data_IF_499773416189
#
_entry.id   IF_499773416189
#
_cell.length_a   1.000
_cell.length_b   1.000
_cell.length_c   1.000
_cell.angle_alpha   90.00
_cell.angle_beta   90.00
_cell.angle_gamma   90.00
#
_symmetry.space_group_name_H-M   'P 1'
#
loop_
_entity.id
_entity.type
_entity.pdbx_description
1 polymer ?
#
# COMPACT_ATOMS: atom_id res chain seq x y z
N UNK A 1 -47.04 24.26 -1.60
CA UNK A 1 -46.67 25.23 -2.23
C UNK A 1 -45.86 25.57 -2.43
N UNK A 2 -44.68 25.87 -3.93
CA UNK A 2 -43.96 26.74 -3.27
C UNK A 2 -44.13 28.24 -3.36
N UNK A 3 -43.42 28.34 -2.37
CA UNK A 3 -43.10 30.30 -2.24
C UNK A 3 -42.93 31.11 -3.19
N UNK A 4 -43.25 32.15 -3.02
CA UNK A 4 -42.93 33.46 -4.67
C UNK A 4 -40.48 33.93 -4.58
N UNK A 5 -40.54 33.18 -3.38
CA UNK A 5 -38.90 33.43 -3.41
C UNK A 5 -38.24 32.17 -3.52
N UNK A 6 -39.22 31.14 -3.69
CA UNK A 6 -38.77 29.76 -4.01
C UNK A 6 -38.91 30.07 -5.70
N UNK A 7 -39.61 30.27 -6.26
CA UNK A 7 -39.85 30.36 -7.73
C UNK A 7 -38.82 31.99 -7.90
N UNK A 8 -38.68 32.49 -7.73
CA UNK A 8 -37.38 33.58 -7.90
C UNK A 8 -36.29 33.58 -7.88
N UNK A 9 -35.74 32.51 -6.86
CA UNK A 9 -34.51 31.71 -6.73
C UNK A 9 -34.46 30.82 -8.21
N UNK A 10 -35.70 29.81 -8.15
CA UNK A 10 -35.85 28.60 -9.04
C UNK A 10 -35.51 29.55 -10.77
N UNK A 11 -35.51 30.50 -10.73
CA UNK A 11 -36.14 31.23 -12.18
C UNK A 11 -34.15 32.18 -12.36
N UNK A 12 -34.01 32.59 -11.38
CA UNK A 12 -32.23 32.54 -11.26
C UNK A 12 -31.31 31.62 -11.79
N UNK A 13 -31.59 30.06 -10.80
CA UNK A 13 -30.67 29.35 -11.13
C UNK A 13 -31.10 28.83 -12.88
N UNK A 14 -32.27 29.05 -13.66
CA UNK A 14 -32.59 28.19 -14.57
C UNK A 14 -32.22 29.48 -15.77
N UNK A 15 -31.67 30.99 -15.66
CA UNK A 15 -31.13 31.77 -16.63
C UNK A 15 -29.80 31.37 -17.05
N UNK A 16 -29.42 31.51 -18.29
CA UNK A 16 -28.00 30.59 -18.78
C UNK A 16 -26.94 32.08 -18.26
N UNK A 17 -26.00 31.63 -18.39
CA UNK A 17 -25.07 32.79 -18.18
C UNK A 17 -24.43 33.18 -19.31
N UNK A 18 -23.85 34.53 -19.51
CA UNK A 18 -23.51 35.07 -20.79
C UNK A 18 -22.14 33.88 -21.27
N UNK A 19 -22.10 32.70 -22.05
CA UNK A 19 -20.98 31.93 -21.92
C UNK A 19 -20.52 31.99 -23.41
N UNK A 20 -20.13 31.85 -24.48
CA UNK A 20 -19.69 31.79 -25.95
C UNK A 20 -20.02 31.14 -26.37
N UNK A 21 -21.39 30.62 -26.88
CA UNK A 21 -21.21 29.10 -27.23
C UNK A 21 -21.56 29.27 -28.84
N UNK A 22 -21.33 28.42 -29.65
CA UNK A 22 -21.22 28.53 -31.10
C UNK A 22 -23.08 27.89 -31.25
N UNK A 23 -23.43 28.73 -32.34
CA UNK A 23 -25.29 28.97 -32.80
C UNK A 23 -25.59 28.53 -33.75
N UNK A 24 -26.99 28.01 -34.39
CA UNK A 24 -27.37 28.13 -35.20
C UNK A 24 -27.68 29.44 -36.15
N UNK A 25 -27.64 30.36 -37.28
CA UNK A 25 -27.85 31.11 -37.96
C UNK A 25 -28.94 31.20 -38.08
N UNK A 26 -30.32 31.52 -37.85
CA UNK A 26 -31.58 31.78 -38.82
C UNK A 26 -32.08 32.88 -39.33
N UNK A 27 -32.83 32.30 -40.47
CA UNK A 27 -33.13 33.97 -41.07
C UNK A 27 -34.33 34.17 -41.03
N UNK A 28 -35.00 35.17 -40.18
CA UNK A 28 -36.17 35.62 -39.97
C UNK A 28 -36.90 37.20 -40.84
N UNK A 29 -37.69 36.89 -41.99
CA UNK A 29 -37.23 37.99 -42.89
C UNK A 29 -36.19 38.42 -43.32
N UNK A 30 -35.72 39.34 -43.36
CA UNK A 30 -34.25 40.19 -44.00
C UNK A 30 -33.25 40.37 -42.61
N UNK A 31 -33.36 39.71 -41.92
CA UNK A 31 -32.65 39.90 -40.79
C UNK A 31 -31.82 38.43 -40.45
N UNK A 32 -30.67 38.49 -40.53
CA UNK A 32 -29.89 36.83 -39.36
C UNK A 32 -30.09 37.17 -37.75
N UNK A 33 -30.99 36.10 -37.39
CA UNK A 33 -30.72 36.20 -35.76
C UNK A 33 -30.00 34.81 -35.71
N UNK A 34 -29.60 34.78 -33.81
CA UNK A 34 -29.15 33.45 -33.68
C UNK A 34 -30.14 32.77 -33.35
N UNK A 35 -29.77 31.68 -33.47
CA UNK A 35 -30.48 30.12 -33.25
C UNK A 35 -30.35 29.64 -32.01
N UNK A 36 -30.60 28.38 -32.08
CA UNK A 36 -30.45 27.28 -31.24
C UNK A 36 -28.21 27.19 -30.77
N UNK A 37 -28.12 26.81 -29.85
CA UNK A 37 -26.81 26.38 -29.57
C UNK A 37 -26.75 24.89 -30.64
N UNK A 38 -25.50 25.07 -30.95
CA UNK A 38 -24.92 23.49 -31.68
C UNK A 38 -24.91 22.49 -30.10
N UNK A 39 -25.39 21.16 -30.43
CA UNK A 39 -24.96 20.42 -29.66
C UNK A 39 -23.67 19.58 -29.62
N UNK A 40 -22.26 20.52 -29.87
CA UNK A 40 -21.18 19.81 -30.38
C UNK A 40 -20.57 20.00 -28.81
N UNK A 41 -19.48 18.91 -28.56
CA UNK A 41 -18.92 18.66 -27.32
C UNK A 41 -17.81 19.85 -27.17
N UNK A 42 -17.54 20.69 -27.90
CA UNK A 42 -17.14 21.89 -27.30
C UNK A 42 -17.89 22.92 -26.46
N UNK A 43 -19.24 23.16 -27.05
CA UNK A 43 -20.50 23.87 -26.31
C UNK A 43 -20.48 23.15 -24.90
N UNK A 44 -20.60 22.02 -25.25
CA UNK A 44 -20.64 21.11 -23.56
C UNK A 44 -19.56 21.47 -22.76
N UNK A 45 -18.28 21.59 -23.07
CA UNK A 45 -17.18 21.96 -22.07
C UNK A 45 -17.15 23.26 -22.17
N UNK A 46 -17.54 23.99 -22.89
CA UNK A 46 -17.43 25.84 -22.48
C UNK A 46 -18.44 26.00 -21.55
N UNK A 47 -20.02 25.49 -21.24
CA UNK A 47 -20.60 25.75 -20.23
C UNK A 47 -20.24 24.53 -19.20
N UNK A 48 -19.68 23.82 -19.27
CA UNK A 48 -19.14 23.02 -18.01
C UNK A 48 -17.86 23.77 -17.46
N UNK A 49 -17.15 24.07 -18.12
CA UNK A 49 -15.87 24.94 -17.80
C UNK A 49 -16.15 26.62 -17.03
N UNK A 50 -16.71 27.39 -17.36
CA UNK A 50 -17.64 28.94 -17.60
C UNK A 50 -18.90 29.33 -16.55
N UNK A 51 -19.52 28.21 -16.60
CA UNK A 51 -20.46 28.40 -15.42
C UNK A 51 -20.27 28.20 -13.77
N UNK A 52 -20.35 29.33 -13.60
CA UNK A 52 -20.23 29.61 -12.27
C UNK A 52 -20.90 28.58 -11.26
N UNK A 53 -22.19 28.58 -11.74
CA UNK A 53 -22.39 27.10 -10.73
C UNK A 53 -22.22 25.85 -11.18
N UNK A 54 -21.34 25.89 -11.70
CA UNK A 54 -20.57 24.42 -12.22
C UNK A 54 -19.09 24.87 -11.42
N UNK A 55 -18.78 25.70 -10.78
CA UNK A 55 -17.18 25.43 -10.44
C UNK A 55 -17.00 24.89 -9.58
N UNK A 56 -16.04 23.86 -9.76
CA UNK A 56 -15.18 22.87 -8.98
C UNK A 56 -16.24 21.76 -9.07
N UNK A 57 -17.66 22.05 -9.41
CA UNK A 57 -18.65 20.82 -9.44
C UNK A 57 -18.45 19.38 -9.80
N UNK A 58 -17.56 19.55 -10.74
CA UNK A 58 -16.54 18.24 -11.62
C UNK A 58 -15.08 17.82 -11.28
N UNK A 59 -14.53 16.76 -10.55
CA UNK A 59 -13.10 16.61 -10.04
C UNK A 59 -12.65 15.50 -10.52
N UNK A 60 -11.60 15.58 -10.45
CA UNK A 60 -11.05 13.99 -10.73
C UNK A 60 -10.21 13.82 -9.26
N UNK A 61 -10.84 12.91 -8.38
CA UNK A 61 -10.34 12.42 -7.15
C UNK A 61 -8.94 11.48 -7.47
N UNK A 62 -8.08 12.30 -7.79
CA UNK A 62 -6.41 11.31 -8.02
C UNK A 62 -6.00 10.17 -7.03
N UNK A 63 -6.17 10.15 -6.11
CA UNK A 63 -6.23 9.55 -4.91
C UNK A 63 -7.00 7.73 -5.27
N UNK A 64 -8.27 7.98 -5.30
CA UNK A 64 -9.40 7.04 -6.02
C UNK A 64 -9.09 6.66 -7.70
N UNK A 65 -8.89 7.59 -8.26
CA UNK A 65 -8.93 7.77 -9.63
C UNK A 65 -10.60 7.68 -10.10
N UNK A 66 -11.57 8.52 -9.48
CA UNK A 66 -12.48 8.44 -9.80
C UNK A 66 -13.09 9.69 -9.66
N UNK A 67 -13.94 10.40 -11.06
CA UNK A 67 -14.96 11.62 -10.94
C UNK A 67 -15.62 11.47 -9.80
N UNK A 68 -15.00 12.88 -9.06
CA UNK A 68 -16.59 13.42 -7.83
C UNK A 68 -17.01 14.42 -8.50
N UNK A 69 -18.01 14.52 -8.20
CA UNK A 69 -19.46 15.44 -8.79
C UNK A 69 -20.12 15.92 -7.65
N UNK A 70 -20.39 17.44 -7.35
CA UNK A 70 -20.91 18.42 -6.41
C UNK A 70 -21.92 19.02 -7.29
N UNK A 71 -23.02 18.84 -7.59
CA UNK A 71 -23.94 19.74 -8.21
C UNK A 71 -24.98 20.63 -7.63
N UNK A 72 -25.41 21.56 -7.88
CA UNK A 72 -25.92 23.08 -6.93
C UNK A 72 -27.05 22.32 -6.30
N UNK A 73 -27.55 22.70 -5.07
CA UNK A 73 -28.09 22.60 -3.33
C UNK A 73 -29.70 21.56 -3.81
N UNK A 74 -29.81 22.07 -5.38
CA UNK A 74 -31.49 21.30 -5.93
C UNK A 74 -31.49 19.47 -6.37
N UNK A 75 -29.93 18.82 -6.74
CA UNK A 75 -29.65 17.66 -6.94
C UNK A 75 -29.14 16.68 -5.88
N UNK A 76 -30.07 15.64 -5.37
CA UNK A 76 -29.87 14.79 -4.55
C UNK A 76 -29.04 13.89 -5.09
N UNK A 77 -27.53 14.01 -4.97
CA UNK A 77 -26.75 12.39 -5.47
C UNK A 77 -26.49 11.72 -3.77
N UNK A 78 -26.43 10.62 -3.49
CA UNK A 78 -26.23 9.83 -2.67
C UNK A 78 -25.00 9.59 -2.48
N UNK A 79 -24.20 9.66 -3.40
CA UNK A 79 -23.00 9.55 -3.03
C UNK A 79 -21.92 10.77 -4.39
N UNK A 80 -20.90 11.36 -3.81
CA UNK A 80 -19.84 12.46 -4.49
C UNK A 80 -19.43 11.38 -5.75
N UNK A 81 -19.47 10.28 -5.78
CA UNK A 81 -19.04 9.88 -7.17
C UNK A 81 -20.17 9.64 -8.09
N UNK A 82 -19.25 10.08 -9.29
CA UNK A 82 -20.18 10.03 -10.52
C UNK A 82 -20.87 8.81 -10.90
N UNK A 83 -22.28 9.18 -10.88
CA UNK A 83 -23.13 8.03 -11.23
C UNK A 83 -23.81 8.32 -12.31
N UNK A 84 -24.41 7.81 -13.18
CA UNK A 84 -25.52 7.54 -14.57
C UNK A 84 -26.41 8.70 -14.15
N UNK A 85 -27.00 8.32 -13.27
CA UNK A 85 -28.20 9.95 -12.45
C UNK A 85 -27.37 11.08 -12.69
N UNK A 86 -26.44 11.33 -12.30
CA UNK A 86 -25.91 12.13 -12.70
C UNK A 86 -25.67 12.70 -13.63
N UNK A 87 -25.37 12.21 -14.88
CA UNK A 87 -24.99 12.57 -16.00
C UNK A 87 -26.78 12.69 -16.52
N UNK A 88 -27.51 11.98 -16.27
CA UNK A 88 -28.99 12.34 -17.03
C UNK A 88 -29.23 13.80 -16.34
N UNK A 89 -28.88 13.94 -15.08
CA UNK A 89 -29.42 15.37 -14.46
C UNK A 89 -28.97 16.11 -15.47
N UNK A 90 -27.19 16.30 -15.54
CA UNK A 90 -26.53 17.53 -15.89
C UNK A 90 -26.89 17.47 -17.44
N UNK A 91 -27.91 16.36 -18.23
CA UNK A 91 -28.44 16.28 -19.26
C UNK A 91 -29.33 16.97 -19.50
N UNK A 92 -30.40 17.17 -18.35
CA UNK A 92 -31.46 18.00 -18.40
C UNK A 92 -31.11 19.42 -18.09
N UNK A 93 -30.27 19.45 -17.29
CA UNK A 93 -30.01 20.73 -16.93
C UNK A 93 -29.09 21.53 -18.22
N UNK A 94 -28.38 20.97 -18.94
CA UNK A 94 -28.05 21.65 -19.92
C UNK A 94 -29.05 22.40 -21.21
N UNK A 95 -30.08 21.25 -21.03
CA UNK A 95 -31.34 21.12 -22.02
C UNK A 95 -32.08 22.87 -21.84
N UNK A 96 -32.30 22.61 -20.11
CA UNK A 96 -33.44 23.35 -19.63
C UNK A 96 -32.53 24.92 -19.58
N UNK A 97 -31.32 24.82 -19.08
CA UNK A 97 -30.75 25.72 -18.60
C UNK A 97 -30.14 26.64 -20.32
N UNK A 98 -29.48 26.10 -20.75
CA UNK A 98 -28.47 26.11 -22.31
C UNK A 98 -28.72 26.33 -23.33
N UNK A 99 -30.79 25.50 -23.92
CA UNK A 99 -31.00 24.94 -25.05
C UNK A 99 -30.27 23.61 -25.69
N UNK A 100 -29.32 23.15 -24.86
CA UNK A 100 -28.22 22.21 -25.32
C UNK A 100 -28.93 20.50 -25.29
N UNK A 101 -29.21 20.16 -26.45
CA UNK A 101 -29.59 19.03 -26.36
C UNK A 101 -28.76 17.40 -26.72
N UNK A 102 -27.94 17.19 -25.55
CA UNK A 102 -26.56 16.55 -25.48
C UNK A 102 -27.03 14.80 -25.89
N UNK A 103 -26.09 14.22 -26.58
CA UNK A 103 -25.72 13.04 -26.64
C UNK A 103 -24.95 12.58 -25.11
N UNK A 104 -25.33 11.64 -24.42
CA UNK A 104 -24.65 11.07 -23.46
C UNK A 104 -23.33 10.53 -23.16
N UNK A 105 -23.16 9.83 -24.50
CA UNK A 105 -21.77 9.87 -24.76
C UNK A 105 -20.86 11.31 -24.89
N UNK A 106 -20.86 11.84 -25.79
CA UNK A 106 -20.60 13.24 -25.59
C UNK A 106 -20.53 13.86 -24.33
N UNK A 107 -21.26 13.63 -23.54
CA UNK A 107 -21.78 14.33 -22.33
C UNK A 107 -20.42 13.78 -21.14
N UNK A 108 -20.63 12.15 -21.44
CA UNK A 108 -19.64 11.63 -20.46
C UNK A 108 -18.47 12.32 -20.71
N UNK A 109 -18.11 12.02 -22.21
CA UNK A 109 -16.58 12.71 -22.97
C UNK A 109 -16.02 14.24 -21.86
N UNK A 110 -17.29 14.52 -22.19
CA UNK A 110 -17.31 16.01 -21.87
C UNK A 110 -16.61 16.41 -20.00
N UNK A 111 -17.66 15.28 -19.24
CA UNK A 111 -17.38 15.42 -17.82
C UNK A 111 -15.94 14.88 -17.75
N UNK A 112 -15.68 13.94 -18.36
CA UNK A 112 -14.16 13.02 -17.92
C UNK A 112 -12.89 14.42 -18.10
N UNK A 113 -13.32 14.83 -19.22
CA UNK A 113 -12.08 16.05 -19.42
C UNK A 113 -12.05 17.00 -18.59
N UNK A 114 -13.46 17.77 -18.19
CA UNK A 114 -13.55 18.80 -16.79
C UNK A 114 -12.24 18.51 -16.09
N UNK A 115 -13.47 16.71 -15.66
CA UNK A 115 -12.35 16.31 -14.69
C UNK A 115 -11.48 16.33 -14.47
N UNK A 116 -10.17 15.79 -15.49
CA UNK A 116 -9.28 15.63 -15.11
C UNK A 116 -8.12 16.78 -15.71
N UNK A 117 -9.12 18.44 -15.90
CA UNK A 117 -8.40 19.50 -15.68
C UNK A 117 -8.64 20.19 -14.37
N UNK A 118 -9.66 19.66 -13.63
CA UNK A 118 -10.22 20.26 -11.89
C UNK A 118 -9.38 18.79 -11.16
N UNK A 119 -8.39 18.42 -10.81
CA UNK A 119 -7.76 16.95 -10.25
C UNK A 119 -7.14 17.65 -9.00
N UNK A 120 -7.45 16.62 -8.17
CA UNK A 120 -7.42 17.14 -6.68
C UNK A 120 -7.01 15.92 -5.86
N UNK A 121 -6.33 15.78 -4.87
CA UNK A 121 -6.00 14.83 -4.13
C UNK A 121 -5.88 14.95 -2.72
N UNK A 122 -7.27 14.24 -1.96
CA UNK A 122 -7.54 14.31 -0.26
C UNK A 122 -6.22 14.39 0.58
N UNK A 123 -5.32 13.45 0.28
CA UNK A 123 -4.22 13.28 1.40
C UNK A 123 -3.21 14.40 1.14
N UNK A 124 -3.12 14.66 -0.06
CA UNK A 124 -1.77 15.68 -0.37
C UNK A 124 -2.88 16.95 0.30
N UNK A 125 -4.10 17.44 -0.14
CA UNK A 125 -4.33 18.74 0.13
C UNK A 125 -4.46 19.16 1.57
N UNK A 126 -4.91 17.80 2.41
CA UNK A 126 -5.00 17.71 3.92
C UNK A 126 -3.47 18.10 4.57
N UNK A 127 -2.23 17.32 3.92
CA UNK A 127 -1.29 16.94 4.44
C UNK A 127 -0.42 18.44 4.33
N UNK A 128 -0.96 19.23 3.45
CA UNK A 128 -0.53 20.70 3.28
C UNK A 128 -1.06 22.02 3.48
N UNK A 129 -1.95 21.36 4.51
CA UNK A 129 -2.85 22.48 6.08
C UNK A 129 -2.09 22.11 6.82
N UNK A 130 -1.17 21.14 7.18
CA UNK A 130 -0.20 20.88 8.38
C UNK A 130 0.85 21.92 8.46
N UNK A 131 1.41 22.01 9.56
CA UNK A 131 2.23 23.27 10.28
C UNK A 131 2.60 22.58 11.57
N UNK A 132 3.88 22.07 11.53
CA UNK A 132 4.94 21.23 12.10
C UNK A 132 5.26 22.73 13.65
N UNK A 133 4.91 21.98 14.75
CA UNK A 133 5.38 23.06 15.74
C UNK A 133 6.73 23.11 16.61
N UNK A 134 7.50 22.04 15.74
CA UNK A 134 9.34 22.19 16.05
C UNK A 134 9.26 20.92 16.94
N UNK A 135 8.30 20.40 17.65
CA UNK A 135 8.82 19.48 18.56
C UNK A 135 8.76 18.01 17.89
N UNK A 136 9.54 17.28 18.58
CA UNK A 136 10.09 16.20 17.77
C UNK A 136 9.50 15.33 18.36
N UNK A 137 8.50 14.01 17.43
CA UNK A 137 7.89 12.98 17.74
C UNK A 137 8.00 11.96 17.54
N UNK A 138 8.41 12.09 15.55
CA UNK A 138 8.72 11.29 14.82
C UNK A 138 9.30 9.81 14.76
N UNK A 139 10.40 10.22 15.54
CA UNK A 139 11.58 9.05 15.98
C UNK A 139 10.70 8.14 17.27
N UNK A 140 10.43 8.30 18.06
CA UNK A 140 9.55 8.13 19.05
C UNK A 140 8.17 7.72 18.94
N UNK A 141 7.48 7.81 17.77
CA UNK A 141 6.04 7.51 17.55
C UNK A 141 5.59 5.92 17.85
N UNK A 142 6.58 4.70 18.04
CA UNK A 142 6.17 3.77 18.09
C UNK A 142 6.38 3.55 19.64
N UNK A 143 7.48 3.83 20.31
CA UNK A 143 7.83 3.88 21.69
C UNK A 143 6.68 4.23 22.68
N UNK A 144 6.66 5.40 22.11
CA UNK A 144 5.43 6.19 23.19
C UNK A 144 4.41 5.95 22.92
N UNK A 145 3.73 5.26 21.69
CA UNK A 145 2.28 4.46 21.55
C UNK A 145 1.94 3.80 21.14
N UNK A 146 3.01 2.76 20.69
CA UNK A 146 3.04 1.34 20.53
C UNK A 146 3.86 0.13 21.68
N UNK A 147 4.31 1.33 22.78
CA UNK A 147 4.83 0.64 24.04
C UNK A 147 6.25 -0.19 23.14
N UNK A 148 6.67 0.03 22.19
CA UNK A 148 8.14 -0.63 21.23
C UNK A 148 8.90 -0.25 22.37
N UNK A 149 9.90 -1.24 22.29
CA UNK A 149 11.80 -0.60 23.53
C UNK A 149 12.24 0.64 22.60
N UNK A 150 12.76 1.15 23.14
CA UNK A 150 13.47 2.38 23.03
C UNK A 150 15.38 1.86 22.35
N UNK A 151 15.17 1.60 21.07
CA UNK A 151 16.73 1.90 20.67
C UNK A 151 16.42 2.50 19.61
N UNK A 152 17.92 2.82 19.01
CA UNK A 152 18.26 3.86 17.81
C UNK A 152 17.53 2.95 16.45
N UNK A 153 17.34 1.42 16.54
CA UNK A 153 16.84 1.05 15.41
C UNK A 153 15.14 1.27 15.43
N UNK A 154 14.70 1.52 16.73
CA UNK A 154 13.09 1.36 16.61
C UNK A 154 12.77 2.99 16.12
N UNK A 155 13.83 3.81 16.71
CA UNK A 155 14.35 5.33 16.63
C UNK A 155 14.25 5.39 14.39
N UNK A 156 14.81 5.35 14.41
CA UNK A 156 15.05 4.73 12.67
C UNK A 156 13.62 4.19 11.80
N UNK A 157 13.32 3.00 12.34
CA UNK A 157 12.09 2.62 11.90
C UNK A 157 10.74 3.40 11.74
N UNK A 158 10.38 3.89 12.73
CA UNK A 158 9.33 4.87 13.22
C UNK A 158 10.32 6.12 11.99
N UNK A 159 10.91 6.65 12.36
CA UNK A 159 10.95 8.32 11.16
C UNK A 159 10.96 7.46 9.72
N UNK A 160 11.67 6.44 9.28
CA UNK A 160 12.08 6.22 7.87
C UNK A 160 10.73 5.75 7.23
N UNK A 161 10.06 5.08 8.20
CA UNK A 161 8.98 4.42 7.85
C UNK A 161 7.84 5.79 7.14
N UNK A 162 7.81 6.60 7.81
CA UNK A 162 6.84 7.98 7.77
C UNK A 162 7.16 8.45 6.96
N UNK A 163 8.81 9.06 6.38
CA UNK A 163 9.43 9.86 5.48
C UNK A 163 8.84 9.04 3.79
N UNK A 164 9.04 7.45 4.49
CA UNK A 164 8.92 6.79 2.86
C UNK A 164 7.54 7.09 2.74
N UNK A 165 6.62 7.19 3.35
CA UNK A 165 5.28 7.53 3.25
C UNK A 165 4.44 8.58 2.24
N UNK A 166 5.29 9.84 3.03
CA UNK A 166 4.88 10.90 2.51
C UNK A 166 5.76 11.41 1.31
N UNK A 167 7.02 10.78 1.32
CA UNK A 167 7.71 10.83 -0.07
C UNK A 167 6.77 9.95 -1.30
N UNK A 168 6.23 8.95 -1.15
CA UNK A 168 5.95 8.07 -2.21
C UNK A 168 4.21 8.90 -1.89
N UNK A 169 3.31 9.83 -1.30
CA UNK A 169 2.26 10.18 -1.61
C UNK A 169 3.02 11.81 -2.27
N UNK A 170 3.75 12.57 -2.53
CA UNK A 170 3.85 13.05 -3.02
C UNK A 170 5.01 13.56 -4.22
N UNK A 171 5.88 12.40 -4.03
CA UNK A 171 6.29 12.00 -5.46
C UNK A 171 5.43 11.38 -6.62
N UNK A 172 3.80 10.78 -6.06
CA UNK A 172 2.98 9.59 -7.16
C UNK A 172 2.67 10.87 -8.14
N UNK A 173 2.88 12.05 -8.67
CA UNK A 173 2.43 13.17 -9.56
C UNK A 173 3.36 12.85 -10.30
N UNK A 174 4.90 12.67 -10.32
CA UNK A 174 6.31 12.87 -10.83
C UNK A 174 6.29 11.41 -11.89
N UNK A 175 7.39 11.42 -12.66
CA UNK A 175 7.34 10.44 -13.90
C UNK A 175 8.17 9.51 -13.17
N UNK A 176 8.36 9.46 -11.64
CA UNK A 176 9.46 8.37 -10.97
C UNK A 176 9.11 8.81 -9.58
N UNK A 177 8.39 7.21 -9.25
CA UNK A 177 7.45 6.39 -8.38
C UNK A 177 8.66 6.52 -7.55
N UNK A 178 8.21 6.33 -5.87
CA UNK A 178 8.77 5.81 -5.04
C UNK A 178 9.24 4.52 -4.55
N UNK A 179 10.26 4.00 -5.11
CA UNK A 179 10.44 2.58 -4.20
C UNK A 179 10.64 2.27 -2.81
N UNK A 180 9.90 1.60 -1.99
CA UNK A 180 9.73 1.53 -0.91
C UNK A 180 10.27 -0.22 -0.80
N UNK A 181 11.46 -0.36 -0.13
CA UNK A 181 11.60 -2.06 -0.02
C UNK A 181 11.41 -2.93 1.13
N UNK A 182 10.90 -1.89 2.33
CA UNK A 182 10.96 -2.35 3.48
C UNK A 182 9.28 -1.92 3.82
N UNK A 183 9.23 -2.84 4.98
CA UNK A 183 7.71 -2.95 5.48
C UNK A 183 7.87 -2.82 6.95
N UNK A 184 7.12 -2.29 7.56
CA UNK A 184 6.85 -2.25 9.11
C UNK A 184 5.81 -3.48 9.32
N UNK A 185 6.18 -4.07 10.65
CA UNK A 185 5.41 -5.13 10.95
C UNK A 185 5.33 -5.08 12.52
N UNK A 186 4.38 -4.86 12.97
CA UNK A 186 3.88 -4.42 14.12
C UNK A 186 3.37 -5.93 14.84
N UNK A 187 4.46 -6.65 15.65
CA UNK A 187 4.19 -7.77 16.11
C UNK A 187 3.42 -7.30 17.64
N UNK A 188 3.11 -8.19 18.30
CA UNK A 188 2.40 -8.80 19.93
C UNK A 188 1.23 -8.97 20.24
N UNK A 189 0.94 -9.47 21.53
CA UNK A 189 -0.57 -9.63 22.16
C UNK A 189 -1.84 -8.91 21.25
N UNK A 190 -2.70 -10.13 21.26
CA UNK A 190 -3.86 -9.18 20.76
C UNK A 190 -4.63 -8.40 21.60
N UNK A 191 -5.58 -7.75 20.84
CA UNK A 191 -6.42 -6.33 21.53
C UNK A 191 -5.37 -5.44 22.38
N UNK A 192 -4.02 -5.45 21.91
CA UNK A 192 -3.21 -4.16 22.48
C UNK A 192 -3.81 -2.59 21.57
N UNK A 193 -4.24 -2.98 20.44
CA UNK A 193 -4.62 -1.97 19.67
C UNK A 193 -3.94 -1.50 18.37
N UNK A 194 -2.93 -2.36 17.63
CA UNK A 194 -1.75 -2.08 16.45
C UNK A 194 -2.95 -1.94 15.30
N UNK A 195 -4.27 -2.48 14.76
CA UNK A 195 -4.96 -1.99 13.79
C UNK A 195 -5.41 -0.40 14.19
N UNK A 196 -6.00 -0.40 15.53
CA UNK A 196 -6.63 1.03 15.55
C UNK A 196 -5.52 1.83 16.05
N UNK A 197 -4.10 2.02 16.42
CA UNK A 197 -2.86 2.71 15.91
C UNK A 197 -2.39 3.11 14.42
N UNK A 198 -2.95 2.08 13.62
CA UNK A 198 -2.59 2.34 11.79
C UNK A 198 -4.11 3.30 11.56
N UNK A 199 -5.27 3.20 12.05
CA UNK A 199 -6.28 4.08 11.25
C UNK A 199 -6.32 5.00 11.95
N UNK A 200 -5.83 4.95 13.23
CA UNK A 200 -5.54 6.85 13.69
C UNK A 200 -4.88 7.50 12.71
N UNK A 201 -3.66 6.84 12.93
CA UNK A 201 -2.06 7.41 12.49
C UNK A 201 -2.66 7.51 10.68
N UNK A 202 -3.39 7.15 10.40
CA UNK A 202 -4.31 7.44 8.64
C UNK A 202 -4.94 8.96 8.78
N UNK A 203 -5.32 9.71 9.55
CA UNK A 203 -5.78 10.56 9.76
C UNK A 203 -7.24 10.50 9.20
N UNK A 204 -7.72 9.76 8.24
CA UNK A 204 -9.29 9.54 7.86
C UNK A 204 -9.27 8.14 7.68
N UNK A 205 -10.49 7.54 8.53
CA UNK A 205 -10.40 6.39 8.16
C UNK A 205 -11.40 5.58 7.04
N UNK A 206 -11.90 6.39 6.03
CA UNK A 206 -11.88 6.20 4.20
C UNK A 206 -10.36 5.44 3.76
N UNK A 207 -9.31 6.47 4.04
CA UNK A 207 -8.00 6.29 3.66
C UNK A 207 -7.19 4.89 4.07
N UNK A 208 -7.75 4.47 5.36
CA UNK A 208 -7.04 3.31 5.56
C UNK A 208 -8.00 1.75 4.77
N UNK A 209 -6.84 0.83 5.14
CA UNK A 209 -7.75 -0.73 4.77
C UNK A 209 -7.32 -1.76 5.27
N UNK A 210 -8.15 -2.90 5.91
CA UNK A 210 -8.03 -3.90 6.69
C UNK A 210 -7.80 -4.92 5.99
N UNK A 211 -8.35 -4.68 4.96
CA UNK A 211 -9.71 -5.90 4.36
C UNK A 211 -8.42 -6.99 3.32
N UNK A 212 -8.66 -8.43 3.51
CA UNK A 212 -7.82 -9.31 2.76
C UNK A 212 -8.34 -9.46 1.81
N UNK A 213 -6.92 -9.50 0.54
CA UNK A 213 -6.99 -10.00 -0.23
C UNK A 213 -6.13 -10.49 -1.13
N UNK A 214 -6.31 -11.52 -2.40
CA UNK A 214 -5.55 -12.08 -2.77
C UNK A 214 -4.37 -11.36 -3.73
N UNK A 215 -3.00 -11.22 -3.33
CA UNK A 215 -2.39 -10.66 -4.22
C UNK A 215 -1.44 -10.73 -5.19
N UNK A 216 -1.47 -12.38 -5.55
CA UNK A 216 -1.67 -12.83 -7.03
C UNK A 216 -2.84 -12.48 -7.79
N UNK A 217 -3.92 -11.63 -7.52
CA UNK A 217 -5.10 -11.84 -8.23
C UNK A 217 -4.85 -10.05 -9.14
N UNK A 218 -5.17 -10.15 -10.07
CA UNK A 218 -4.96 -9.08 -11.34
C UNK A 218 -5.62 -7.63 -10.78
N UNK A 219 -6.64 -7.77 -10.20
CA UNK A 219 -7.28 -6.54 -9.42
C UNK A 219 -6.65 -6.67 -7.65
N UNK A 220 -5.68 -7.12 -7.27
CA UNK A 220 -5.30 -6.54 -6.33
C UNK A 220 -4.57 -5.13 -6.34
N UNK A 221 -3.85 -4.73 -6.83
CA UNK A 221 -3.72 -2.83 -7.42
C UNK A 221 -4.42 -2.33 -7.03
N UNK A 222 -5.73 -3.03 -7.69
CA UNK A 222 -7.14 -1.83 -7.82
C UNK A 222 -7.91 -1.98 -5.77
N UNK A 223 -7.62 -2.76 -5.40
CA UNK A 223 -7.53 -2.94 -3.71
C UNK A 223 -6.19 -1.17 -3.11
N UNK A 224 -5.58 -1.14 -3.23
CA UNK A 224 -4.74 0.09 -3.13
C UNK A 224 -5.51 1.20 -3.64
N UNK A 225 -5.95 1.50 -4.52
CA UNK A 225 -6.53 2.64 -5.04
C UNK A 225 -7.49 3.08 -3.75
N UNK A 226 -7.34 5.28 -3.44
CA UNK A 226 -7.59 5.57 -2.18
C UNK A 226 -7.12 5.10 -0.82
N UNK A 227 -6.29 4.18 -0.93
CA UNK A 227 -5.88 3.86 0.45
C UNK A 227 -4.54 4.46 0.91
N UNK A 228 -4.08 4.67 1.86
CA UNK A 228 -2.95 5.78 2.45
C UNK A 228 -2.24 4.70 3.55
N UNK A 229 -2.93 3.88 4.39
CA UNK A 229 -2.50 2.91 4.76
C UNK A 229 -3.46 1.64 4.50
N UNK A 230 -2.34 0.75 4.38
CA UNK A 230 -3.16 -1.00 4.00
C UNK A 230 -2.43 -1.57 4.69
N UNK A 231 -3.13 -2.05 6.10
CA UNK A 231 -2.93 -3.21 6.97
C UNK A 231 -2.72 -4.81 6.34
N UNK A 232 -2.30 -5.27 6.20
CA UNK A 232 -2.00 -6.63 6.01
C UNK A 232 -2.00 -7.58 7.77
N UNK A 233 -3.01 -7.78 7.60
CA UNK A 233 -3.44 -8.41 8.89
C UNK A 233 -3.23 -9.86 9.39
N UNK A 234 -2.79 -10.32 10.19
CA UNK A 234 -2.20 -11.79 10.10
C UNK A 234 -1.42 -12.61 9.03
N UNK A 235 -0.76 -11.66 7.98
CA UNK A 235 0.15 -12.21 7.28
C UNK A 235 1.45 -12.71 7.55
N UNK A 236 1.62 -13.50 7.26
CA UNK A 236 2.52 -14.87 7.96
C UNK A 236 3.76 -14.79 7.09
N UNK A 237 4.10 -14.17 5.46
CA UNK A 237 5.23 -14.67 4.49
C UNK A 237 4.82 -16.21 4.29
N UNK A 238 4.14 -17.16 4.48
CA UNK A 238 4.59 -18.81 4.75
C UNK A 238 4.04 -19.11 3.65
N UNK A 239 3.11 -18.13 2.94
CA UNK A 239 2.45 -18.75 1.76
C UNK A 239 3.39 -19.39 0.09
N UNK A 240 2.91 -20.85 -0.77
CA UNK A 240 3.51 -20.84 -1.23
C UNK A 240 4.02 -20.11 -2.31
N UNK A 241 3.13 -18.67 -2.17
CA UNK A 241 3.42 -17.52 -3.19
C UNK A 241 4.15 -16.27 -2.63
N UNK A 242 5.14 -16.64 -1.70
CA UNK A 242 5.97 -15.71 -0.88
C UNK A 242 6.58 -14.72 -1.67
N UNK A 243 7.08 -15.65 -2.47
CA UNK A 243 7.68 -14.32 -3.60
C UNK A 243 7.18 -13.50 -4.45
N UNK A 244 6.13 -13.73 -5.03
CA UNK A 244 5.25 -13.08 -5.57
C UNK A 244 4.55 -11.95 -4.66
N UNK A 245 4.14 -12.57 -3.43
CA UNK A 245 3.48 -11.14 -2.05
C UNK A 245 4.66 -10.46 -2.04
N UNK A 246 6.40 -10.53 -1.73
CA UNK A 246 7.14 -10.04 -1.58
C UNK A 246 7.05 -8.76 -2.74
N UNK A 247 7.26 -9.52 -4.17
CA UNK A 247 7.25 -8.68 -4.93
C UNK A 247 5.96 -7.36 -5.33
N UNK A 248 4.81 -7.89 -4.81
CA UNK A 248 4.00 -7.10 -4.59
C UNK A 248 4.30 -6.11 -3.74
N UNK A 249 4.59 -6.24 -2.64
CA UNK A 249 4.44 -5.41 -1.32
C UNK A 249 5.67 -4.28 -2.12
N UNK A 250 6.72 -4.75 -2.78
CA UNK A 250 7.52 -3.89 -2.82
C UNK A 250 7.67 -2.80 -3.97
N UNK A 251 6.32 -3.00 -4.85
CA UNK A 251 6.01 -2.99 -6.19
C UNK A 251 6.00 -1.12 -5.56
N UNK A 252 6.89 -0.16 -6.73
CA UNK A 252 6.64 1.06 -6.83
C UNK A 252 4.91 1.65 -7.76
N UNK A 253 5.41 0.86 -8.58
CA UNK A 253 3.65 1.32 -9.23
C UNK A 253 2.72 0.35 -9.86
N UNK A 254 1.76 0.52 -9.98
CA UNK A 254 1.19 -1.10 -10.63
C UNK A 254 0.39 -0.44 -11.81
N UNK A 255 0.31 -1.53 -12.83
CA UNK A 255 -0.45 -1.41 -13.80
C UNK A 255 -2.11 -1.40 -13.83
N UNK A 256 -2.86 -1.00 -14.15
CA UNK A 256 -4.83 -1.37 -13.91
C UNK A 256 -5.18 -0.79 -14.54
N UNK A 257 -6.61 -1.02 -15.32
CA UNK A 257 -7.69 -0.61 -16.00
C UNK A 257 -8.19 -0.17 -14.89
N UNK A 258 -8.40 1.43 -14.71
CA UNK A 258 -9.39 2.48 -14.18
C UNK A 258 -10.34 2.80 -14.76
N UNK A 259 -12.00 2.87 -13.82
CA UNK A 259 -12.64 3.33 -14.31
C UNK A 259 -12.68 4.52 -15.71
N UNK A 260 -13.32 4.31 -16.94
CA UNK A 260 -13.02 5.29 -17.71
C UNK A 260 -12.06 5.13 -18.74
N UNK A 261 -10.91 4.15 -18.54
CA UNK A 261 -9.83 3.95 -18.86
C UNK A 261 -10.02 3.40 -20.47
N UNK A 262 -9.86 3.40 -21.92
CA UNK A 262 -9.96 2.40 -22.59
C UNK A 262 -8.94 1.60 -22.46
N UNK A 263 -7.74 1.76 -21.96
CA UNK A 263 -6.43 1.02 -21.78
C UNK A 263 -6.05 1.17 -20.41
N UNK A 264 -5.03 -0.07 -19.90
CA UNK A 264 -4.78 -0.06 -19.32
C UNK A 264 -3.27 0.77 -18.53
N UNK A 265 -3.54 1.58 -17.64
CA UNK A 265 -2.45 2.98 -17.18
C UNK A 265 -1.73 2.17 -15.72
N UNK A 266 -0.41 2.84 -16.39
CA UNK A 266 0.48 2.64 -14.94
C UNK A 266 0.26 3.57 -13.87
N UNK A 267 0.26 3.55 -12.60
CA UNK A 267 -0.42 4.38 -11.63
C UNK A 267 0.87 3.99 -10.39
N UNK A 268 1.99 5.03 -10.03
CA UNK A 268 2.43 5.20 -8.91
C UNK A 268 1.74 4.96 -7.79
N UNK A 269 1.84 3.88 -6.68
CA UNK A 269 2.01 3.67 -5.91
C UNK A 269 1.50 5.05 -4.43
N UNK A 270 0.71 5.12 -4.35
CA UNK A 270 0.42 6.24 -3.19
C UNK A 270 0.17 6.10 -1.69
N UNK A 271 0.27 5.21 -1.17
CA UNK A 271 -0.01 4.69 -0.14
C UNK A 271 1.06 3.67 0.60
N UNK A 272 1.24 3.22 1.40
CA UNK A 272 2.29 2.27 2.13
C UNK A 272 1.13 1.07 3.03
N UNK A 273 2.07 -0.18 3.40
CA UNK A 273 1.59 -1.00 3.24
C UNK A 273 2.06 -1.39 4.52
N UNK A 274 1.75 -1.97 5.51
CA UNK A 274 2.11 -2.50 6.83
C UNK A 274 1.56 -4.48 7.12
N UNK A 275 2.30 -4.88 7.96
CA UNK A 275 2.23 -6.05 8.76
C UNK A 275 1.46 -6.00 10.05
N UNK A 276 0.80 -6.56 10.31
CA UNK A 276 0.29 -6.86 11.93
C UNK A 276 0.12 -8.32 12.14
N UNK A 277 0.81 -9.04 13.48
CA UNK A 277 0.72 -10.00 13.30
C UNK A 277 0.14 -10.05 15.68
N UNK A 278 0.32 -11.39 15.28
CA UNK A 278 0.21 -12.04 17.25
C UNK A 278 1.24 -12.49 17.06
N UNK A 279 2.14 -13.29 16.01
CA UNK A 279 3.33 -14.40 16.05
C UNK A 279 4.40 -13.24 16.19
N UNK A 280 4.95 -13.87 17.08
CA UNK A 280 6.59 -13.27 16.33
C UNK A 280 7.39 -13.79 16.13
N UNK A 281 7.47 -15.48 15.49
CA UNK A 281 7.88 -16.59 14.46
C UNK A 281 7.43 -16.03 13.40
N UNK A 282 7.86 -14.31 12.64
CA UNK A 282 7.18 -13.97 11.07
C UNK A 282 8.20 -14.44 9.95
N UNK A 283 9.35 -14.84 10.28
CA UNK A 283 10.20 -15.20 9.16
C UNK A 283 10.50 -16.15 9.37
N UNK A 284 10.21 -17.06 7.82
CA UNK A 284 10.55 -18.17 7.49
C UNK A 284 11.81 -18.45 6.86
N UNK A 285 12.26 -17.35 5.99
CA UNK A 285 13.30 -17.29 5.38
C UNK A 285 14.51 -16.31 5.49
N UNK A 286 15.94 -16.60 5.69
CA UNK A 286 16.63 -15.76 6.16
C UNK A 286 17.25 -14.84 5.15
N UNK A 287 16.85 -15.05 3.95
CA UNK A 287 16.66 -14.03 2.53
C UNK A 287 15.95 -12.71 2.66
N UNK A 288 14.53 -13.00 3.57
CA UNK A 288 13.31 -12.20 3.68
C UNK A 288 13.66 -10.69 4.17
N UNK A 289 14.32 -11.59 5.62
CA UNK A 289 14.57 -10.15 6.60
C UNK A 289 14.74 -9.02 6.20
N UNK A 290 15.42 -8.28 5.11
CA UNK A 290 15.78 -7.35 4.56
C UNK A 290 15.26 -6.77 4.40
N UNK A 291 13.45 -6.57 4.08
CA UNK A 291 12.30 -6.04 3.99
C UNK A 291 11.33 -6.14 4.60
N UNK A 292 11.65 -6.57 6.18
CA UNK A 292 10.81 -6.31 6.95
C UNK A 292 11.37 -6.04 8.65
N UNK A 293 11.07 -4.66 8.99
CA UNK A 293 11.22 -3.68 9.96
C UNK A 293 10.06 -4.40 10.99
N UNK A 294 10.66 -5.68 11.84
CA UNK A 294 9.37 -6.10 13.15
C UNK A 294 9.87 -5.27 14.20
N UNK A 295 9.01 -4.99 15.19
CA UNK A 295 8.50 -4.35 16.23
C UNK A 295 7.60 -5.22 16.99
N UNK A 296 8.44 -5.17 18.27
CA UNK A 296 6.93 -5.88 19.37
C UNK A 296 6.58 -4.73 19.89
N UNK A 297 5.35 -4.48 19.84
CA UNK A 297 3.99 -3.68 20.30
C UNK A 297 3.73 -4.42 21.85
N UNK A 298 3.61 -3.03 22.68
CA UNK A 298 3.41 -3.52 24.30
C UNK A 298 4.47 -4.10 25.14
N UNK A 299 5.73 -3.96 24.49
CA UNK A 299 7.16 -4.70 25.64
C UNK A 299 7.31 -3.66 26.76
N UNK A 300 6.82 -2.23 26.64
CA UNK A 300 6.95 -1.52 27.52
C UNK A 300 5.82 -0.91 28.31
N UNK A 301 4.74 -1.42 27.54
CA UNK A 301 3.32 -0.17 28.23
C UNK A 301 2.59 -1.55 28.46
N UNK A 302 1.86 -1.20 29.78
CA UNK A 302 1.25 -2.34 30.20
C UNK A 302 -0.46 -1.78 29.25
N UNK A 303 -0.34 -0.85 29.93
CA UNK A 303 -1.80 0.16 29.04
C UNK A 303 -1.97 -0.19 27.50
N UNK A 304 -3.46 -0.11 27.02
CA UNK A 304 -3.60 -0.48 25.65
C UNK A 304 -3.50 1.21 24.93
N UNK A 305 -3.68 1.09 23.87
CA UNK A 305 -3.41 2.17 23.21
C UNK A 305 -4.74 3.44 23.81
N UNK A 306 -3.81 4.49 23.87
CA UNK A 306 -4.80 5.83 23.77
C UNK A 306 -5.27 6.55 22.62
N UNK A 307 -6.17 5.97 21.72
CA UNK A 307 -6.54 6.54 20.62
C UNK A 307 -6.87 8.07 20.69
N UNK A 308 -7.32 8.70 22.02
CA UNK A 308 -7.84 10.06 21.88
C UNK A 308 -6.83 11.35 22.25
N UNK A 309 -5.52 10.50 22.71
CA UNK A 309 -4.56 11.28 23.09
C UNK A 309 -3.47 11.49 21.40
N UNK A 310 -3.71 10.14 21.12
CA UNK A 310 -2.94 10.05 19.47
C UNK A 310 -3.81 10.82 18.54
N UNK A 311 -5.02 10.84 18.29
CA UNK A 311 -5.51 11.41 17.40
C UNK A 311 -5.36 12.82 17.44
N UNK A 312 -5.12 13.52 18.23
CA UNK A 312 -4.48 15.09 18.34
C UNK A 312 -3.20 15.21 18.39
N UNK A 313 -2.01 14.61 18.06
CA UNK A 313 -0.83 14.47 18.06
C UNK A 313 -0.55 13.57 16.53
N UNK A 314 -1.32 13.00 15.92
CA UNK A 314 -1.24 12.61 14.22
C UNK A 314 -0.77 13.69 13.75
N UNK A 315 -1.55 14.88 13.41
CA UNK A 315 -1.43 15.92 12.50
C UNK A 315 0.15 16.49 12.55
N UNK A 316 0.65 16.72 13.62
CA UNK A 316 2.19 16.91 14.33
C UNK A 316 2.97 15.81 13.57
N UNK A 317 2.50 14.70 14.18
CA UNK A 317 4.05 13.30 13.25
C UNK A 317 3.69 13.92 11.50
N UNK A 318 2.76 13.81 10.90
CA UNK A 318 2.63 13.97 9.70
C UNK A 318 3.43 15.21 9.03
N UNK A 319 3.55 16.62 9.77
CA UNK A 319 4.18 17.81 9.31
C UNK A 319 5.25 17.68 9.73
N UNK A 320 5.81 16.91 10.82
CA UNK A 320 7.24 15.91 11.06
C UNK A 320 7.47 15.74 9.93
N UNK A 321 7.49 14.62 9.32
CA UNK A 321 7.68 13.67 8.25
C UNK A 321 7.37 14.27 6.87
N UNK A 322 6.89 15.07 6.47
CA UNK A 322 6.68 16.36 5.67
C UNK A 322 8.08 17.62 5.51
N UNK A 323 8.51 17.70 6.79
CA UNK A 323 9.83 18.63 7.14
C UNK A 323 11.00 17.79 6.93
N UNK A 324 10.62 17.11 7.28
CA UNK A 324 12.07 15.61 7.08
C UNK A 324 11.97 15.56 5.59
N UNK A 325 11.18 15.04 4.75
CA UNK A 325 11.01 15.25 3.58
C UNK A 325 11.50 15.82 2.93
N UNK A 326 11.00 17.59 2.54
CA UNK A 326 11.15 18.29 2.45
C UNK A 326 13.27 18.78 2.36
N UNK A 327 13.72 18.36 3.58
CA UNK A 327 14.72 18.52 3.83
C UNK A 327 16.20 17.58 3.06
N UNK A 328 15.30 17.14 2.46
CA UNK A 328 15.79 15.74 1.74
C UNK A 328 15.95 14.13 2.83
N UNK A 329 15.56 14.54 4.17
CA UNK A 329 16.05 13.04 4.60
C UNK A 329 15.39 12.02 3.42
N UNK A 330 16.78 10.88 4.02
CA UNK A 330 16.37 9.24 3.49
C UNK A 330 15.02 8.73 4.20
N UNK A 331 14.36 7.42 3.51
CA UNK A 331 13.43 6.80 3.65
C UNK A 331 13.72 5.77 4.10
N UNK A 332 15.44 5.18 3.60
CA UNK A 332 15.85 3.94 4.00
C UNK A 332 17.01 3.71 5.02
N UNK A 333 17.48 2.52 5.67
CA UNK A 333 18.11 2.64 6.70
C UNK A 333 19.71 2.89 6.24
N UNK A 334 20.44 3.60 7.07
CA UNK A 334 21.62 3.96 6.78
C UNK A 334 22.49 3.03 7.25
N UNK A 335 23.69 2.42 6.53
CA UNK A 335 24.71 0.79 6.71
C UNK A 335 24.74 0.54 8.37
N UNK A 336 25.03 1.92 9.42
CA UNK A 336 24.99 1.29 10.54
C UNK A 336 23.36 0.96 11.34
N UNK A 337 22.45 1.22 10.42
CA UNK A 337 20.91 1.42 10.87
C UNK A 337 20.72 -0.34 10.21
N UNK A 338 21.03 -0.63 9.26
CA UNK A 338 20.78 -1.85 8.61
C UNK A 338 22.01 -2.64 9.28
N UNK A 339 23.17 -2.99 9.75
CA UNK A 339 23.48 -3.80 10.37
C UNK A 339 22.98 -3.78 12.24
N UNK A 340 22.58 -2.99 12.88
CA UNK A 340 21.20 -3.40 13.83
C UNK A 340 20.23 -4.01 13.64
N UNK A 341 19.72 -3.82 12.43
CA UNK A 341 18.64 -4.40 11.82
C UNK A 341 19.18 -5.96 11.66
N UNK A 342 20.15 -6.10 11.44
CA UNK A 342 20.94 -7.78 10.83
C UNK A 342 21.23 -8.38 11.99
N UNK A 343 21.60 -7.36 13.28
CA UNK A 343 21.57 -7.85 14.69
C UNK A 343 20.02 -8.31 15.38
N UNK A 344 18.88 -7.94 15.12
CA UNK A 344 17.82 -7.68 15.97
C UNK A 344 17.35 -8.81 15.02
N UNK A 345 17.41 -8.89 13.60
CA UNK A 345 16.79 -10.04 12.95
C UNK A 345 16.71 -11.50 13.36
N UNK A 346 17.19 -12.05 14.57
CA UNK A 346 16.92 -13.35 14.78
C UNK A 346 16.19 -13.68 15.68
N UNK A 347 15.59 -12.73 16.67
CA UNK A 347 14.68 -12.05 17.15
C UNK A 347 12.87 -13.07 16.51
N UNK A 348 13.12 -12.20 15.39
CA UNK A 348 11.81 -12.36 14.54
C UNK A 348 11.94 -13.30 13.87
N UNK A 349 13.47 -14.42 13.77
CA UNK A 349 13.55 -15.50 13.01
C UNK A 349 12.23 -16.68 13.69
N UNK A 350 12.32 -17.32 12.41
CA UNK A 350 11.39 -18.64 12.83
C UNK A 350 12.42 -19.54 13.08
N UNK A 351 12.55 -19.65 14.37
CA UNK A 351 13.59 -20.86 15.11
C UNK A 351 12.59 -22.09 14.87
N UNK A 352 12.89 -23.03 13.52
CA UNK A 352 12.15 -23.85 13.39
C UNK A 352 12.47 -25.06 14.62
N UNK A 353 11.36 -25.61 15.28
CA UNK A 353 11.68 -26.75 16.20
C UNK A 353 12.35 -27.96 16.48
N UNK A 354 12.69 -28.38 15.18
CA UNK A 354 13.72 -29.22 14.44
C UNK A 354 14.99 -29.03 14.67
N UNK A 355 15.35 -27.55 14.80
CA UNK A 355 16.84 -27.25 14.93
C UNK A 355 17.61 -27.67 16.43
N UNK A 356 16.70 -27.79 17.41
CA UNK A 356 17.00 -27.92 19.12
C UNK A 356 17.20 -29.58 18.85
N UNK A 357 16.47 -29.97 18.46
CA UNK A 357 16.10 -31.20 18.38
C UNK A 357 17.57 -32.08 17.55
N UNK A 358 17.42 -31.10 16.23
CA UNK A 358 19.12 -31.77 15.53
C UNK A 358 20.47 -31.24 16.05
N UNK A 359 20.52 -29.99 16.76
CA UNK A 359 21.59 -29.87 17.94
C UNK A 359 21.60 -31.06 18.60
N UNK A 360 21.11 -31.75 19.73
CA UNK A 360 21.27 -32.24 20.33
C UNK A 360 20.93 -34.03 20.33
N UNK A 361 20.96 -34.44 18.59
CA UNK A 361 20.58 -35.69 18.13
C UNK A 361 21.97 -35.63 17.56
N UNK A 362 21.89 -37.27 17.61
CA UNK A 362 23.40 -37.77 16.33
C UNK A 362 22.56 -38.32 15.67
N UNK A 363 22.76 -37.40 14.12
CA UNK A 363 22.50 -37.40 12.94
C UNK A 363 23.69 -37.44 11.89
N UNK A 364 25.29 -37.80 12.25
CA UNK A 364 25.82 -38.19 11.79
C UNK A 364 26.14 -40.09 11.52
N UNK A 365 26.58 -40.01 10.40
CA UNK A 365 27.64 -41.15 10.29
C UNK A 365 28.82 -41.42 9.19
N UNK A 366 29.77 -42.14 9.37
CA UNK A 366 30.78 -41.80 8.75
C UNK A 366 30.74 -42.44 7.41
N UNK A 367 31.47 -41.92 6.31
CA UNK A 367 31.42 -42.08 4.90
C UNK A 367 32.95 -41.88 4.72
N UNK A 368 33.08 -43.04 4.06
CA UNK A 368 34.25 -43.59 3.84
C UNK A 368 34.11 -43.16 1.86
N UNK A 369 35.23 -42.46 2.04
CA UNK A 369 35.86 -41.72 0.74
C UNK A 369 37.29 -42.40 -0.07
N UNK A 370 37.52 -42.08 -1.17
CA UNK A 370 38.18 -42.39 -1.69
C UNK A 370 40.15 -42.34 -1.03
N UNK A 371 39.85 -41.37 -0.28
CA UNK A 371 41.18 -40.73 0.20
C UNK A 371 40.91 -40.35 1.77
N UNK A 372 40.14 -41.09 2.81
CA UNK A 372 40.20 -40.97 3.96
C UNK A 372 38.66 -41.62 4.76
N UNK A 373 38.33 -40.68 5.88
CA UNK A 373 36.86 -40.75 6.32
C UNK A 373 36.29 -39.31 6.60
N UNK A 374 34.76 -39.25 5.98
CA UNK A 374 34.23 -38.12 6.78
C UNK A 374 32.96 -38.30 7.40
N UNK A 375 32.62 -37.35 8.43
CA UNK A 375 31.34 -37.79 9.02
C UNK A 375 29.98 -36.87 8.05
N UNK A 376 29.34 -37.33 8.03
CA UNK A 376 28.18 -37.02 7.04
C UNK A 376 27.05 -37.19 7.74
N UNK A 377 26.19 -35.88 7.68
CA UNK A 377 24.79 -36.11 8.04
C UNK A 377 23.63 -37.57 7.34
N UNK A 378 23.55 -38.06 8.05
CA UNK A 378 22.32 -39.08 7.42
C UNK A 378 20.60 -38.90 7.82
N UNK A 379 20.00 -38.51 6.39
CA UNK A 379 18.57 -37.89 6.80
C UNK A 379 17.86 -38.81 7.04
N UNK A 380 18.26 -40.33 7.27
CA UNK A 380 17.05 -41.16 7.66
C UNK A 380 17.39 -41.33 9.44
N UNK A 381 18.63 -41.01 9.68
CA UNK A 381 19.14 -40.65 11.25
C UNK A 381 18.37 -39.56 11.55
N UNK A 382 18.31 -38.47 10.77
CA UNK A 382 17.76 -37.11 11.42
C UNK A 382 16.09 -37.47 11.12
N UNK A 383 15.64 -37.84 9.98
CA UNK A 383 14.13 -37.53 10.88
C UNK A 383 13.45 -38.82 11.53
N UNK A 384 14.26 -39.91 11.77
CA UNK A 384 13.53 -40.74 12.61
C UNK A 384 14.00 -39.85 14.32
N UNK A 385 15.17 -39.36 14.47
CA UNK A 385 15.27 -38.29 15.88
C UNK A 385 13.93 -36.92 15.63
N UNK A 386 13.18 -37.25 14.33
CA UNK A 386 13.00 -35.75 14.14
C UNK A 386 11.39 -36.47 14.12
N UNK A 387 10.89 -37.90 14.37
CA UNK A 387 9.44 -38.62 14.64
C UNK A 387 9.11 -38.76 13.67
N UNK A 388 9.44 -38.25 11.77
CA UNK A 388 8.91 -38.31 10.87
C UNK A 388 8.47 -39.12 10.45
N UNK A 389 6.63 -39.58 10.45
CA UNK A 389 6.34 -40.55 10.13
C UNK A 389 6.43 -41.06 8.43
N UNK A 390 6.41 -42.31 7.91
CA UNK A 390 6.83 -42.70 6.87
C UNK A 390 6.32 -42.19 5.68
N UNK A 391 5.33 -42.45 5.88
CA UNK A 391 4.09 -41.13 4.41
C UNK A 391 4.74 -39.83 4.47
N UNK A 392 5.24 -39.18 5.35
CA UNK A 392 5.62 -37.72 5.33
C UNK A 392 6.79 -37.06 4.99
N UNK A 393 7.79 -38.78 4.71
CA UNK A 393 9.40 -38.77 4.21
C UNK A 393 9.44 -38.02 2.76
N UNK A 394 9.00 -36.87 2.44
CA UNK A 394 8.98 -36.28 1.53
C UNK A 394 10.02 -35.51 0.99
N UNK A 395 10.38 -34.44 -0.61
CA UNK A 395 11.18 -33.93 -1.04
C UNK A 395 11.41 -32.46 0.35
N UNK A 396 9.93 -32.05 0.43
CA UNK A 396 9.66 -31.16 1.00
C UNK A 396 10.29 -31.08 2.29
N UNK A 397 10.59 -32.59 3.31
CA UNK A 397 10.85 -32.60 4.37
C UNK A 397 12.29 -32.82 4.61
N UNK A 398 12.95 -32.86 3.48
CA UNK A 398 14.30 -33.42 3.34
C UNK A 398 14.52 -31.75 3.13
N UNK A 399 14.34 -30.48 2.37
CA UNK A 399 14.58 -29.24 1.99
C UNK A 399 14.35 -28.90 3.39
N UNK A 400 13.31 -28.98 4.56
CA UNK A 400 13.19 -28.25 5.44
C UNK A 400 14.07 -28.55 6.51
N UNK A 401 14.68 -30.25 6.45
CA UNK A 401 16.03 -30.52 7.51
C UNK A 401 16.88 -30.22 7.00
N UNK A 402 17.42 -30.10 5.47
CA UNK A 402 18.49 -28.86 4.91
C UNK A 402 18.46 -28.02 5.38
N UNK A 403 17.21 -26.96 5.51
CA UNK A 403 17.13 -25.78 6.02
C UNK A 403 17.86 -25.58 7.63
N UNK A 404 16.85 -26.45 8.53
CA UNK A 404 17.63 -26.51 9.77
C UNK A 404 19.33 -26.33 9.84
N UNK A 405 20.17 -27.61 8.85
CA UNK A 405 21.54 -28.20 8.82
C UNK A 405 22.10 -26.78 8.81
N UNK A 406 21.76 -26.00 7.71
CA UNK A 406 22.47 -24.75 7.02
C UNK A 406 22.49 -23.69 8.84
N UNK A 407 21.04 -23.41 9.20
CA UNK A 407 21.41 -22.95 9.94
C UNK A 407 22.30 -23.47 11.26
N UNK A 408 22.31 -24.48 11.59
CA UNK A 408 23.41 -25.41 12.68
C UNK A 408 25.08 -25.41 11.99
N UNK A 409 25.21 -24.89 11.09
CA UNK A 409 26.06 -24.75 10.62
C UNK A 409 27.10 -26.03 9.82
N UNK A 410 26.16 -27.02 8.99
CA UNK A 410 26.11 -27.71 8.27
C UNK A 410 26.10 -26.89 6.85
N UNK A 411 27.33 -27.95 6.16
CA UNK A 411 27.60 -26.67 4.97
C UNK A 411 27.61 -28.17 3.40
N UNK A 412 26.92 -28.08 2.13
CA UNK A 412 26.75 -29.07 1.58
C UNK A 412 28.38 -29.38 0.79
N UNK A 413 28.46 -30.68 1.17
CA UNK A 413 30.02 -30.95 0.91
C UNK A 413 29.26 -32.32 -0.41
N UNK A 414 30.39 -32.30 -1.63
CA UNK A 414 30.37 -33.22 -2.81
C UNK A 414 31.43 -34.47 -2.71
N UNK A 415 31.07 -35.80 -1.89
CA UNK A 415 31.91 -36.46 -1.39
C UNK A 415 32.66 -37.03 -2.79
N UNK A 416 33.72 -37.75 -2.94
CA UNK A 416 33.72 -38.82 -3.76
C UNK A 416 34.15 -40.18 -2.86
N UNK A 417 33.18 -40.96 -3.63
CA UNK A 417 33.15 -42.54 -3.14
C UNK A 417 34.14 -43.43 -3.97
N UNK A 418 34.40 -44.80 -3.10
CA UNK A 418 35.73 -45.25 -3.44
C UNK A 418 35.46 -45.90 -4.93
N UNK A 419 34.11 -46.32 -5.17
CA UNK A 419 33.58 -46.54 -6.68
C UNK A 419 33.52 -45.59 -7.20
N UNK A 420 33.93 -44.20 -6.94
CA UNK A 420 34.38 -43.10 -8.19
C UNK A 420 32.84 -42.48 -8.37
N UNK A 421 31.84 -42.65 -7.45
CA UNK A 421 30.39 -41.99 -7.76
C UNK A 421 30.82 -40.99 -6.67
N UNK A 422 30.31 -39.72 -7.29
CA UNK A 422 30.03 -38.21 -6.33
C UNK A 422 28.28 -38.38 -6.17
N UNK A 423 28.67 -37.78 -4.71
CA UNK A 423 27.29 -37.74 -3.40
C UNK A 423 26.97 -36.38 -2.92
N UNK A 424 26.33 -35.48 -3.40
CA UNK A 424 25.51 -34.61 -2.15
C UNK A 424 25.37 -34.91 -1.34
N UNK A 425 26.37 -34.29 0.27
CA UNK A 425 26.12 -34.76 1.37
C UNK A 425 26.16 -33.47 2.51
N UNK A 426 26.10 -33.44 3.47
CA UNK A 426 26.26 -32.26 4.42
C UNK A 426 27.37 -32.52 5.36
N UNK A 427 28.10 -31.78 6.21
CA UNK A 427 29.04 -31.34 7.06
C UNK A 427 29.15 -30.51 7.73
N UNK A 428 29.48 -30.86 9.03
CA UNK A 428 30.01 -29.32 9.87
C UNK A 428 31.15 -28.42 9.18
N UNK A 429 31.11 -27.12 9.37
CA UNK A 429 32.10 -26.06 8.62
C UNK A 429 33.06 -26.39 9.25
N UNK A 430 33.27 -26.82 10.86
CA UNK A 430 34.50 -26.85 11.37
C UNK A 430 35.38 -27.72 11.10
N UNK A 431 35.14 -28.73 10.64
CA UNK A 431 35.61 -30.03 10.09
C UNK A 431 35.99 -30.01 8.54
N UNK A 432 36.31 -28.54 7.87
CA UNK A 432 36.57 -28.01 7.04
C UNK A 432 38.18 -27.52 6.85
N UNK A 433 38.81 -27.19 8.53
CA UNK A 433 39.83 -26.89 8.21
C UNK A 433 41.33 -27.71 8.66
N UNK A 434 40.69 -29.02 8.84
CA UNK A 434 41.50 -30.00 9.09
C UNK A 434 41.47 -31.67 8.44
N UNK A 435 41.20 -31.37 7.16
CA UNK A 435 40.88 -32.09 5.69
C UNK A 435 42.17 -31.84 4.49
#
# INVERSE_FOLDING_TARGET
MMNIEDLQSLKKQLQPQNIPLERRTKIVGNQMIEGEPFSYLENIIRVLRFDTRLENAIRLNEFTQQVHVKFPDQYYSDSEILSDTDEVWLADWLSRVYQLRVNMKMLHEAIIFIARENRYHPVREWMKTLEWDGEKRLETMLIDWCGVSDSDLHRAYSKRWLIGAVKRLFHASTKEPIYIKSILVLTGQQNFGKSMFLKTLCGNQEWFADTKFNMNHEYAALKLQGKFIYELAEWAGRSKDAEIEKAFISSASDTVKVPYARNAVTLPRQGIMVVTSNRMDLLTDSTGSTRFWCVQVGETMDERFDRQSFEKVVPQIWAEAIHYMMEGEQHWLTDDEEQLRIDEADIFSTIDPWIDKLENGDITKPLFLARGRVDVVDFNMAMNLLEVPMQNRTSGTRSRIEFCLKNLGFVPYMANLPNGKRVRCYRKQDQMKNA
#
